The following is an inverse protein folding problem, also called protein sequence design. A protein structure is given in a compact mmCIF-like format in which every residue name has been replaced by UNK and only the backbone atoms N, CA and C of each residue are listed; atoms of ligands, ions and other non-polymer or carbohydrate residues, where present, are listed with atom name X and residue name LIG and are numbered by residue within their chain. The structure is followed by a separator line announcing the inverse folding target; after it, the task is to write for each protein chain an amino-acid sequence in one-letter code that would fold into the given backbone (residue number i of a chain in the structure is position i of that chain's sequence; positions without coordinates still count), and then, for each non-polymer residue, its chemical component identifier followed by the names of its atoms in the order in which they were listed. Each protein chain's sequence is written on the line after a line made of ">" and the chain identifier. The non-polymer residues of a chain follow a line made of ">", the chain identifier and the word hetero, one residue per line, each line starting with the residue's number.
data_IF_114091736723
#
_entry.id   IF_114091736723
#
_cell.length_a   1.000
_cell.length_b   1.000
_cell.length_c   1.000
_cell.angle_alpha   90.00
_cell.angle_beta   90.00
_cell.angle_gamma   90.00
#
_symmetry.space_group_name_H-M   'P 1'
#
loop_
_entity.id
_entity.type
_entity.pdbx_description
1 polymer ?
#
# COMPACT_ATOMS: atom_id res chain seq x y z
N UNK A 1 3.91 -7.15 10.65
CA UNK A 1 4.67 -7.12 9.79
C UNK A 1 4.21 -4.89 8.80
N UNK A 2 3.11 -4.91 8.52
CA UNK A 2 3.27 -3.13 8.42
C UNK A 2 4.08 -2.14 8.76
N UNK A 3 3.31 -1.92 10.20
CA UNK A 3 4.53 -1.60 11.33
C UNK A 3 5.61 -1.26 10.65
N UNK A 4 6.67 -2.50 10.60
CA UNK A 4 7.86 -2.78 10.24
C UNK A 4 8.17 -2.63 8.89
N UNK A 5 7.32 -2.23 8.08
CA UNK A 5 7.37 -1.81 6.40
C UNK A 5 7.03 0.22 6.38
N UNK A 6 6.99 0.48 7.18
CA UNK A 6 6.57 2.20 7.76
C UNK A 6 7.90 2.58 8.64
N UNK A 7 8.35 1.44 9.20
CA UNK A 7 9.60 1.48 10.39
C UNK A 7 9.06 2.98 11.36
N UNK A 8 7.52 2.65 11.74
CA UNK A 8 7.16 2.97 13.08
C UNK A 8 7.56 2.43 13.83
N UNK A 9 8.38 2.61 14.87
CA UNK A 9 8.86 2.15 16.03
C UNK A 9 9.26 3.33 16.98
N UNK A 10 8.75 3.35 17.86
CA UNK A 10 9.43 4.01 19.33
C UNK A 10 10.64 4.48 18.67
N UNK A 11 12.07 3.21 18.47
CA UNK A 11 13.18 4.01 18.34
C UNK A 11 13.18 4.48 17.44
N UNK A 12 12.67 4.40 16.23
CA UNK A 12 12.84 5.45 15.14
C UNK A 12 12.17 6.38 14.71
N UNK A 13 11.02 6.77 15.81
CA UNK A 13 10.31 8.03 15.94
C UNK A 13 11.14 9.17 17.00
N UNK A 14 12.33 9.33 16.73
CA UNK A 14 12.70 10.48 17.47
C UNK A 14 12.19 11.41 18.02
N UNK A 15 11.45 12.12 17.80
CA UNK A 15 10.61 13.38 17.98
C UNK A 15 9.50 13.25 18.97
N UNK A 16 8.86 11.87 18.68
CA UNK A 16 7.80 11.78 19.72
C UNK A 16 8.15 9.70 20.84
N UNK A 17 8.65 9.79 20.21
CA UNK A 17 9.17 8.49 21.02
C UNK A 17 8.10 7.47 21.22
N UNK A 18 7.36 7.64 20.50
CA UNK A 18 6.22 6.52 20.24
C UNK A 18 5.44 6.04 18.78
N UNK A 19 4.88 5.33 18.75
CA UNK A 19 4.34 5.08 17.54
C UNK A 19 3.53 5.97 16.84
N UNK A 20 3.60 6.15 15.84
CA UNK A 20 2.80 7.48 15.03
C UNK A 20 1.69 6.48 14.45
N UNK A 21 1.54 5.90 14.13
CA UNK A 21 -0.06 5.28 13.80
C UNK A 21 -0.34 4.28 14.82
N UNK A 22 -1.54 4.39 15.46
CA UNK A 22 -2.18 3.37 16.24
C UNK A 22 -2.86 1.99 15.42
N UNK A 23 -2.78 0.99 15.99
CA UNK A 23 -3.15 -0.10 15.52
C UNK A 23 -4.97 -0.13 14.83
N UNK A 24 -5.40 0.35 15.16
CA UNK A 24 -7.17 0.62 14.87
C UNK A 24 -6.78 1.31 12.80
N UNK A 25 -5.58 2.33 13.22
CA UNK A 25 -5.75 2.59 12.01
C UNK A 25 -4.94 1.93 10.84
N UNK A 26 -3.75 0.91 11.67
CA UNK A 26 -3.35 -0.18 10.72
C UNK A 26 -4.22 -1.48 10.02
N UNK A 27 -5.13 -1.46 11.06
CA UNK A 27 -5.93 -2.50 10.78
C UNK A 27 -7.34 -1.87 9.88
N UNK A 28 -7.34 -0.74 10.09
CA UNK A 28 -8.59 0.06 8.99
C UNK A 28 -7.59 -0.09 7.46
N UNK A 29 -6.23 0.71 7.23
CA UNK A 29 -5.34 0.48 6.00
C UNK A 29 -5.46 -0.63 5.49
N UNK A 30 -5.12 -1.97 6.37
CA UNK A 30 -5.58 -3.34 5.78
C UNK A 30 -6.56 -3.56 4.63
N UNK A 31 -7.27 -3.11 5.99
CA UNK A 31 -8.93 -3.44 5.41
C UNK A 31 -9.05 -2.63 4.40
N UNK A 32 -8.72 -1.51 4.00
CA UNK A 32 -9.20 -0.54 2.76
C UNK A 32 -8.24 -1.24 1.74
N UNK A 33 -7.15 -1.54 1.69
CA UNK A 33 -6.09 -2.57 0.36
C UNK A 33 -7.03 -3.60 0.32
N UNK A 34 -7.25 -4.59 1.22
CA UNK A 34 -8.28 -5.70 0.38
C UNK A 34 -9.29 -5.42 -0.08
N UNK A 35 -10.10 -4.11 0.42
CA UNK A 35 -11.06 -3.69 -0.25
C UNK A 35 -10.89 -3.49 -1.64
N UNK A 36 -10.15 -2.26 -2.23
CA UNK A 36 -9.42 -1.44 -2.89
C UNK A 36 -8.83 -2.97 -4.28
N UNK A 37 -8.45 -4.16 -3.88
CA UNK A 37 -7.71 -5.06 -4.58
C UNK A 37 -9.08 -6.23 -5.18
N UNK A 38 -10.33 -6.26 -4.21
CA UNK A 38 -11.59 -6.72 -4.85
C UNK A 38 -12.22 -6.28 -5.50
N UNK A 39 -12.39 -4.56 -5.71
CA UNK A 39 -13.18 -3.85 -6.50
C UNK A 39 -12.59 -3.58 -7.64
N UNK A 40 -11.10 -3.79 -7.50
CA UNK A 40 -10.40 -3.20 -8.89
C UNK A 40 -10.14 -4.68 -10.35
N UNK A 41 -10.68 -4.08 -11.42
CA UNK A 41 -11.18 -5.32 -12.29
C UNK A 41 -9.63 -5.81 -12.70
N UNK A 42 -9.72 -7.02 -13.33
CA UNK A 42 -10.90 -8.05 -13.17
C UNK A 42 -11.07 -8.54 -12.03
N UNK A 43 -12.69 -8.96 -11.72
CA UNK A 43 -13.19 -9.66 -10.34
C UNK A 43 -13.08 -10.83 -10.69
N UNK A 44 -12.01 -11.28 -9.71
CA UNK A 44 -11.66 -12.98 -9.72
C UNK A 44 -12.07 -13.45 -8.31
N UNK A 45 -13.45 -12.82 -7.43
CA UNK A 45 -13.18 -13.18 -6.13
C UNK A 45 -12.67 -12.39 -5.24
N UNK A 46 -13.50 -12.32 -4.17
CA UNK A 46 -13.77 -11.17 -3.03
C UNK A 46 -12.81 -12.65 -1.72
N UNK A 47 -11.45 -11.51 -1.62
CA UNK A 47 -10.27 -12.04 -1.09
C UNK A 47 -10.59 -11.97 0.74
N UNK A 48 -10.22 -11.93 1.88
CA UNK A 48 -9.87 -11.12 3.17
C UNK A 48 -8.52 -11.22 3.30
N UNK A 49 -8.17 -10.36 4.11
CA UNK A 49 -6.53 -10.39 5.29
C UNK A 49 -5.69 -11.26 5.19
N UNK A 50 -6.39 -12.77 5.56
CA UNK A 50 -6.22 -14.06 5.85
C UNK A 50 -5.77 -14.87 4.66
N UNK A 51 -6.83 -14.60 3.85
CA UNK A 51 -6.59 -15.54 2.34
C UNK A 51 -5.87 -14.59 0.87
N UNK A 52 -5.66 -13.48 1.48
CA UNK A 52 -5.03 -12.47 0.73
C UNK A 52 -3.68 -12.96 -0.04
N UNK A 53 -4.02 -12.97 -1.54
CA UNK A 53 -2.71 -13.82 -2.66
C UNK A 53 -1.69 -13.34 -2.38
N UNK A 54 -0.97 -12.20 -1.97
CA UNK A 54 0.16 -11.91 -1.73
C UNK A 54 -0.02 -10.76 -1.20
N UNK A 55 1.26 -11.09 0.03
CA UNK A 55 2.01 -10.07 1.22
C UNK A 55 2.43 -8.71 0.88
N UNK A 56 3.03 -8.56 -0.16
CA UNK A 56 3.67 -8.26 -0.75
C UNK A 56 2.58 -6.50 -1.37
N UNK A 57 1.28 -7.17 -1.90
CA UNK A 57 0.54 -6.16 -2.72
C UNK A 57 0.04 -5.90 -1.41
N UNK A 58 -0.66 -6.46 -0.52
CA UNK A 58 -1.14 -6.33 0.81
C UNK A 58 -0.55 -4.97 1.85
N UNK A 59 0.64 -5.33 1.65
CA UNK A 59 1.45 -4.22 3.00
C UNK A 59 1.58 -2.82 1.88
N UNK A 60 2.11 -2.77 0.60
CA UNK A 60 2.00 -1.73 0.02
C UNK A 60 0.60 -0.93 -0.65
N UNK A 61 -0.17 -2.04 -0.33
CA UNK A 61 -1.71 -1.22 -0.73
C UNK A 61 -1.56 -0.46 0.68
N UNK A 62 -1.67 -1.21 1.47
CA UNK A 62 -2.12 -0.78 3.51
C UNK A 62 -1.17 0.52 3.48
N UNK A 63 0.02 0.33 3.03
CA UNK A 63 1.00 1.77 3.52
C UNK A 63 0.50 2.84 2.57
N UNK A 64 0.29 2.66 1.18
CA UNK A 64 -0.40 3.47 0.61
C UNK A 64 -1.57 4.24 1.15
N UNK A 65 -2.45 3.30 1.90
CA UNK A 65 -3.44 4.00 2.82
C UNK A 65 -3.41 4.73 3.92
N UNK A 66 -2.32 3.95 4.30
CA UNK A 66 -1.71 5.24 5.81
C UNK A 66 -1.11 6.40 5.60
N UNK A 67 -0.33 6.58 4.42
CA UNK A 67 0.10 7.49 3.79
C UNK A 67 -1.10 8.98 3.81
N UNK A 68 -2.22 8.32 3.09
CA UNK A 68 -3.77 9.15 2.44
C UNK A 68 -3.83 9.58 4.33
N UNK A 69 -3.95 8.66 4.77
CA UNK A 69 -4.81 9.16 6.49
C UNK A 69 -3.52 10.17 6.92
N UNK A 70 -2.74 9.61 7.18
CA UNK A 70 -1.61 10.40 7.35
C UNK A 70 -1.81 12.13 6.74
N UNK A 71 -1.62 11.86 5.62
CA UNK A 71 -1.42 13.43 4.64
C UNK A 71 -2.60 14.14 5.09
N UNK A 72 -4.37 13.49 4.97
CA UNK A 72 -5.44 13.81 5.30
C UNK A 72 -5.25 14.79 7.09
N UNK A 73 -4.43 14.04 8.05
CA UNK A 73 -4.55 14.64 9.43
C UNK A 73 -3.60 15.96 9.33
N UNK A 74 -2.93 15.74 8.54
CA UNK A 74 -1.09 16.71 8.33
C UNK A 74 -1.79 17.75 7.94
N UNK A 75 -3.14 17.99 7.06
CA UNK A 75 -3.60 18.96 6.43
C UNK A 75 -4.57 19.37 7.33
N UNK A 76 -4.91 18.80 8.24
CA UNK A 76 -5.84 19.55 9.32
C UNK A 76 -5.65 20.07 10.06
N UNK A 77 -4.17 19.93 10.65
CA UNK A 77 -3.87 20.13 11.19
C UNK A 77 -2.75 21.60 11.14
N UNK A 78 -2.74 21.64 10.02
CA UNK A 78 -2.01 22.73 9.58
C UNK A 78 -2.12 23.90 9.97
N UNK A 79 -1.40 24.34 10.97
CA UNK A 79 -1.35 25.81 11.71
C UNK A 79 -0.70 27.00 11.24
N UNK A 80 -1.20 28.09 10.32
CA UNK A 80 0.11 28.67 10.34
C UNK A 80 -0.27 30.15 11.19
N UNK A 81 0.12 29.99 11.77
CA UNK A 81 0.57 31.59 13.09
C UNK A 81 1.21 32.48 12.84
N UNK A 82 1.13 34.09 12.15
CA UNK A 82 1.91 34.62 12.03
C UNK A 82 1.46 36.28 12.96
N UNK A 83 2.14 36.44 13.94
CA UNK A 83 2.10 37.34 14.78
C UNK A 83 3.62 38.16 15.34
N UNK A 84 3.45 40.04 15.37
CA UNK A 84 4.36 40.38 15.11
C UNK A 84 5.67 40.48 14.90
N UNK A 85 5.66 39.64 13.03
CA UNK A 85 7.05 39.49 12.32
C UNK A 85 7.49 38.46 12.83
N UNK A 86 6.95 37.81 13.62
CA UNK A 86 7.62 36.21 13.43
C UNK A 86 6.28 35.24 12.65
N UNK A 87 6.89 34.90 11.69
CA UNK A 87 6.01 34.00 10.77
C UNK A 87 6.35 32.58 11.23
N UNK A 88 5.56 31.18 11.86
CA UNK A 88 5.95 30.24 12.42
C UNK A 88 5.40 29.40 11.49
N UNK A 89 5.94 28.50 10.72
CA UNK A 89 5.40 27.72 9.52
C UNK A 89 6.07 26.22 10.51
N UNK A 90 4.89 25.51 10.51
CA UNK A 90 5.06 24.43 10.81
C UNK A 90 5.24 23.55 9.11
N UNK A 91 6.28 22.58 9.62
CA UNK A 91 7.06 22.02 8.73
C UNK A 91 5.94 21.41 7.41
N UNK A 92 5.51 21.60 6.22
CA UNK A 92 4.37 21.14 5.81
C UNK A 92 4.68 19.78 4.58
N UNK A 93 4.62 18.38 5.67
CA UNK A 93 4.74 17.15 4.93
C UNK A 93 4.18 16.72 3.95
N UNK A 94 2.83 17.74 4.04
CA UNK A 94 2.51 17.31 2.71
C UNK A 94 2.84 16.87 1.28
N UNK A 95 3.55 17.52 0.92
CA UNK A 95 4.31 17.59 -0.78
C UNK A 95 4.71 16.21 -0.42
N UNK A 96 6.00 16.20 0.33
CA UNK A 96 6.61 14.85 0.87
C UNK A 96 5.42 14.00 0.70
N UNK A 97 4.42 13.59 1.66
CA UNK A 97 3.36 12.87 1.33
C UNK A 97 2.83 12.74 0.10
N UNK A 98 2.59 13.54 -0.63
CA UNK A 98 2.33 13.06 -2.02
C UNK A 98 3.05 12.63 -2.83
N UNK A 99 4.77 13.12 -2.80
CA UNK A 99 5.27 12.68 -4.28
C UNK A 99 5.50 11.01 -3.56
N UNK A 100 5.50 10.93 -2.15
CA UNK A 100 5.99 9.34 -1.86
C UNK A 100 4.46 8.41 -2.23
N UNK A 101 3.28 8.41 -2.16
CA UNK A 101 2.05 8.20 -2.27
C UNK A 101 2.67 8.36 -3.91
N UNK A 102 2.83 9.25 -4.84
CA UNK A 102 2.37 9.02 -6.05
C UNK A 102 3.73 8.08 -6.81
N UNK A 103 4.85 7.97 -6.31
CA UNK A 103 5.86 6.82 -6.92
C UNK A 103 5.43 5.43 -6.08
N UNK A 104 4.78 5.03 -4.82
CA UNK A 104 4.54 3.70 -4.65
C UNK A 104 3.04 3.43 -5.22
N UNK A 105 2.04 4.40 -5.59
CA UNK A 105 0.90 4.03 -6.20
C UNK A 105 0.71 3.26 -7.54
N UNK A 106 1.71 4.37 -8.57
CA UNK A 106 1.69 3.88 -9.44
C UNK A 106 2.73 2.20 -10.00
N UNK A 107 3.76 2.02 -9.01
CA UNK A 107 4.10 0.82 -8.84
C UNK A 107 3.09 -0.21 -8.43
N UNK A 108 2.60 0.07 -7.58
CA UNK A 108 1.50 -0.87 -7.07
C UNK A 108 0.10 -0.95 -8.00
N UNK A 109 -0.24 -0.07 -8.49
CA UNK A 109 -1.69 -0.31 -9.48
C UNK A 109 -0.74 -1.19 -10.54
N UNK A 110 -0.02 -1.16 -11.00
CA UNK A 110 0.64 -1.66 -12.23
C UNK A 110 0.90 -3.76 -11.37
N UNK A 111 1.17 -3.67 -10.29
CA UNK A 111 1.85 -4.77 -10.11
C UNK A 111 0.55 -5.83 -9.71
N UNK A 112 -0.72 -4.82 -9.09
CA UNK A 112 -1.95 -5.11 -9.23
C UNK A 112 -2.44 -5.61 -10.32
N UNK A 113 -2.70 -4.82 -11.02
CA UNK A 113 -3.22 -4.95 -12.36
C UNK A 113 -2.22 -6.45 -13.00
N UNK A 114 -1.20 -6.53 -13.11
CA UNK A 114 -0.32 -7.44 -13.58
C UNK A 114 -1.06 -9.06 -13.35
N UNK A 115 -0.83 -8.76 -11.83
CA UNK A 115 -1.01 -9.73 -10.89
C UNK A 115 -2.64 -10.10 -10.81
N UNK A 116 -3.95 -9.92 -11.37
CA UNK A 116 -5.02 -9.71 -10.92
C UNK A 116 -5.59 -10.16 -13.10
N UNK A 117 -4.73 -9.43 -13.84
CA UNK A 117 -5.01 -10.28 -15.06
C UNK A 117 -4.21 -11.76 -15.14
N UNK A 118 -2.70 -11.83 -14.94
CA UNK A 118 -2.40 -13.11 -14.79
C UNK A 118 -3.41 -14.72 -13.84
N UNK A 119 -4.00 -14.02 -12.86
CA UNK A 119 -4.63 -15.08 -11.96
C UNK A 119 -5.86 -15.35 -13.15
N UNK A 120 -6.41 -14.36 -13.64
CA UNK A 120 -7.69 -14.34 -14.28
C UNK A 120 -7.32 -15.55 -15.67
N UNK A 121 -6.34 -15.01 -16.11
CA UNK A 121 -5.63 -15.91 -17.22
C UNK A 121 -5.60 -17.57 -16.87
N UNK A 122 -5.10 -17.67 -15.49
CA UNK A 122 -4.99 -19.09 -14.89
C UNK A 122 -5.95 -19.60 -14.74
N UNK A 123 -7.38 -18.68 -14.25
CA UNK A 123 -8.79 -19.57 -14.02
C UNK A 123 -9.48 -19.98 -15.04
N UNK A 124 -8.48 -19.13 -16.19
CA UNK A 124 -9.61 -19.22 -17.20
C UNK A 124 -9.24 -20.18 -18.24
N UNK A 125 -8.53 -20.57 -18.37
CA UNK A 125 -7.16 -21.46 -19.04
C UNK A 125 -6.59 -22.82 -18.34
N UNK A 126 -6.97 -22.83 -16.68
CA UNK A 126 -6.56 -23.44 -15.91
C UNK A 126 -4.35 -23.45 -16.21
N UNK A 127 -3.88 -24.41 -15.10
CA UNK A 127 -2.34 -24.33 -15.11
C UNK A 127 -1.96 -25.31 -16.35
N UNK A 128 -2.67 -25.55 -17.40
CA UNK A 128 -2.29 -26.50 -18.01
C UNK A 128 -1.33 -25.87 -19.42
N UNK A 129 -1.02 -24.80 -19.56
CA UNK A 129 -0.27 -24.04 -20.54
C UNK A 129 1.01 -23.84 -20.37
N UNK A 130 1.63 -24.88 -18.94
CA UNK A 130 2.51 -24.89 -18.93
C UNK A 130 3.42 -26.75 -19.11
N UNK A 131 2.30 -27.65 -19.81
CA UNK A 131 2.65 -28.93 -19.78
C UNK A 131 3.49 -28.77 -21.13
N UNK A 132 3.26 -29.31 -21.73
CA UNK A 132 3.77 -30.04 -23.20
C UNK A 132 5.11 -29.82 -24.61
N UNK A 133 5.00 -28.43 -24.14
CA UNK A 133 6.42 -28.09 -24.86
C UNK A 133 7.28 -27.42 -24.90
N UNK A 134 7.51 -27.18 -22.92
CA UNK A 134 8.30 -27.08 -22.12
C UNK A 134 9.25 -28.47 -21.94
N UNK A 135 8.62 -29.94 -21.95
CA UNK A 135 9.29 -30.80 -21.63
C UNK A 135 10.05 -31.27 -22.54
N UNK A 136 9.54 -30.79 -23.82
CA UNK A 136 10.18 -31.42 -25.01
C UNK A 136 11.61 -30.93 -25.35
N UNK A 137 12.15 -30.10 -24.78
CA UNK A 137 13.14 -29.04 -24.98
C UNK A 137 14.59 -30.13 -24.15
N UNK A 138 14.31 -30.64 -23.01
CA UNK A 138 15.66 -31.25 -22.41
C UNK A 138 16.03 -32.84 -23.08
N UNK A 139 15.87 -33.53 -23.99
CA UNK A 139 15.98 -34.72 -24.46
C UNK A 139 17.00 -34.52 -26.28
N UNK A 140 17.68 -33.12 -26.16
CA UNK A 140 18.79 -33.11 -27.43
C UNK A 140 19.86 -32.94 -26.52
#
# INVERSE_FOLDING_TARGET
>A
LLRLFLNDTPELNRLIRQEESDNAHLDLALRLAVDDFNITTPIIGAVSISSFPSIYLLIHGAAIQTMKMNGILQSRNELNYSSGGVTVRTFDKTQLYQSWMGAFLSEYERKKQNFKIAQNISMAFGHGLFSEYSTISWFW
#
